data_IF_275114177135
#
_entry.id   IF_275114177135
#
_cell.length_a   1.000
_cell.length_b   1.000
_cell.length_c   1.000
_cell.angle_alpha   90.00
_cell.angle_beta   90.00
_cell.angle_gamma   90.00
#
_symmetry.space_group_name_H-M   'P 1'
#
loop_
_entity.id
_entity.type
_entity.pdbx_description
1 polymer ?
#
# COMPACT_ATOMS: atom_id res chain seq x y z
N UNK A 1 10.33 -27.13 -8.42
CA UNK A 1 9.32 -27.01 -8.18
C UNK A 1 8.89 -26.68 -7.12
N UNK A 2 9.48 -27.40 -5.83
CA UNK A 2 8.70 -26.93 -4.61
C UNK A 2 9.34 -25.53 -3.98
N UNK A 3 10.63 -24.82 -4.24
CA UNK A 3 11.35 -23.73 -4.04
C UNK A 3 10.20 -22.85 -5.06
N UNK A 4 9.83 -23.05 -6.04
CA UNK A 4 8.78 -22.22 -6.47
C UNK A 4 7.21 -21.98 -5.88
N UNK A 5 6.88 -23.22 -5.39
CA UNK A 5 5.77 -23.40 -4.80
C UNK A 5 5.76 -22.55 -3.27
N UNK A 6 6.88 -22.68 -3.18
CA UNK A 6 7.22 -22.07 -1.34
C UNK A 6 7.28 -19.94 -1.70
N UNK A 7 8.39 -19.99 -2.50
CA UNK A 7 8.37 -18.55 -3.15
C UNK A 7 6.42 -17.48 -3.48
N UNK A 8 5.99 -18.33 -4.12
CA UNK A 8 4.54 -18.69 -4.17
C UNK A 8 3.69 -18.31 -2.99
N UNK A 9 3.86 -19.30 -2.56
CA UNK A 9 2.62 -19.53 -1.31
C UNK A 9 3.30 -17.99 -0.14
N UNK A 10 4.60 -18.27 0.01
CA UNK A 10 5.42 -16.91 0.70
C UNK A 10 4.78 -15.54 0.15
N UNK A 11 4.70 -15.05 -1.26
CA UNK A 11 4.81 -13.89 -1.76
C UNK A 11 2.69 -13.64 -1.24
N UNK A 12 2.07 -14.89 -1.47
CA UNK A 12 0.66 -15.05 -1.49
C UNK A 12 0.46 -14.61 0.09
N UNK A 13 0.86 -15.46 1.24
CA UNK A 13 0.48 -14.54 2.27
C UNK A 13 0.92 -13.57 2.65
N UNK A 14 2.24 -13.10 2.40
CA UNK A 14 2.34 -11.51 2.52
C UNK A 14 1.33 -10.77 1.98
N UNK A 15 0.91 -10.77 0.48
CA UNK A 15 -0.38 -9.95 0.07
C UNK A 15 -1.62 -10.00 1.04
N UNK A 16 -2.15 -11.11 1.35
CA UNK A 16 -2.68 -11.36 2.23
C UNK A 16 -2.81 -10.63 3.56
N UNK A 17 -1.49 -10.61 3.87
CA UNK A 17 -1.34 -10.09 5.22
C UNK A 17 -1.80 -8.22 5.49
N UNK A 18 -0.90 -8.20 4.22
CA UNK A 18 -0.97 -6.27 3.64
C UNK A 18 -2.62 -6.13 3.39
N UNK A 19 -3.00 -6.76 2.63
CA UNK A 19 -4.39 -6.62 2.26
C UNK A 19 -5.55 -6.41 3.67
N UNK A 20 -5.49 -7.24 4.77
CA UNK A 20 -5.82 -7.53 6.15
C UNK A 20 -5.44 -5.74 6.60
N UNK A 21 -4.23 -5.97 6.85
CA UNK A 21 -3.42 -3.86 7.88
C UNK A 21 -4.10 -3.36 6.88
N UNK A 22 -3.95 -2.89 5.85
CA UNK A 22 -4.64 -1.93 5.19
C UNK A 22 -6.49 -1.66 5.25
N UNK A 23 -7.09 -3.64 4.68
CA UNK A 23 -8.42 -2.82 5.21
C UNK A 23 -8.60 -2.45 6.54
N UNK A 24 -7.88 -2.93 7.56
CA UNK A 24 -7.98 -2.52 8.96
C UNK A 24 -7.54 -1.39 9.73
N UNK A 25 -7.05 -0.37 8.64
CA UNK A 25 -6.04 0.76 8.51
C UNK A 25 -7.18 1.24 8.55
N UNK A 26 -7.83 1.55 6.84
CA UNK A 26 -9.20 1.84 6.31
C UNK A 26 -10.24 2.35 7.58
N UNK A 27 -10.26 1.50 7.90
CA UNK A 27 -11.37 0.86 8.73
C UNK A 27 -11.10 1.96 10.33
N UNK A 28 -10.11 1.94 10.64
CA UNK A 28 -9.61 2.39 11.92
C UNK A 28 -9.34 4.01 11.96
N UNK A 29 -9.18 5.04 10.06
CA UNK A 29 -9.40 5.79 9.72
C UNK A 29 -10.26 6.95 9.59
N UNK A 30 -11.36 6.02 9.34
CA UNK A 30 -12.62 5.91 8.84
C UNK A 30 -13.65 6.82 10.67
N UNK A 31 -13.00 5.36 11.61
CA UNK A 31 -14.02 5.08 12.60
C UNK A 31 -13.18 6.68 13.46
N UNK A 32 -11.78 7.08 13.51
CA UNK A 32 -10.93 8.28 14.56
C UNK A 32 -11.66 9.36 13.40
N UNK A 33 -11.54 9.46 12.37
CA UNK A 33 -12.09 10.31 11.64
C UNK A 33 -13.24 11.04 12.53
N UNK A 34 -14.44 9.88 12.58
CA UNK A 34 -15.76 10.17 13.54
C UNK A 34 -15.63 10.63 14.49
N UNK A 35 -14.76 9.75 15.33
CA UNK A 35 -14.71 9.89 17.48
C UNK A 35 -13.80 11.77 16.89
N UNK A 36 -12.72 11.70 15.93
CA UNK A 36 -12.43 13.03 16.41
C UNK A 36 -13.05 14.59 15.91
N UNK A 37 -14.25 14.32 15.23
CA UNK A 37 -15.65 15.66 14.53
C UNK A 37 -15.40 15.78 13.37
N UNK A 38 -14.13 14.73 12.66
CA UNK A 38 -14.24 15.75 11.63
C UNK A 38 -15.46 15.27 10.60
N UNK A 39 -16.02 15.91 9.40
CA UNK A 39 -16.97 16.42 8.50
C UNK A 39 -17.47 15.06 8.18
N UNK A 40 -18.25 14.92 7.34
CA UNK A 40 -18.71 13.61 6.43
C UNK A 40 -17.63 13.79 5.21
N UNK A 41 -17.74 14.90 4.73
CA UNK A 41 -16.79 15.57 3.40
C UNK A 41 -15.82 14.85 3.34
N UNK A 42 -14.77 15.73 4.90
CA UNK A 42 -13.41 15.24 4.89
C UNK A 42 -13.24 13.43 4.73
N UNK A 43 -14.29 13.17 5.88
CA UNK A 43 -13.61 11.52 6.01
C UNK A 43 -13.97 11.38 4.71
N UNK A 44 -14.67 11.25 3.33
CA UNK A 44 -14.96 11.03 2.34
C UNK A 44 -13.83 11.23 1.14
N UNK A 45 -13.28 12.92 1.43
CA UNK A 45 -11.96 13.27 1.09
C UNK A 45 -10.66 12.44 1.03
N UNK A 46 -10.63 11.69 2.38
CA UNK A 46 -9.21 11.32 2.83
C UNK A 46 -9.96 9.72 2.29
N UNK A 47 -10.55 9.23 2.58
CA UNK A 47 -10.83 7.61 1.95
C UNK A 47 -10.41 8.17 0.08
N UNK A 48 -11.09 8.87 -0.52
CA UNK A 48 -10.70 8.86 -1.84
C UNK A 48 -9.63 9.11 -2.19
N UNK A 49 -8.63 9.89 -1.23
CA UNK A 49 -7.43 10.38 -1.42
C UNK A 49 -6.43 8.82 -1.65
N UNK A 50 -6.73 7.85 -0.85
CA UNK A 50 -6.45 6.67 -1.10
C UNK A 50 -6.00 6.24 -2.90
N UNK A 51 -7.27 6.55 -3.39
CA UNK A 51 -7.17 5.95 -4.52
C UNK A 51 -6.91 7.03 -5.88
N UNK A 52 -6.77 8.10 -5.23
CA UNK A 52 -5.90 9.00 -6.30
C UNK A 52 -4.31 8.36 -5.58
N UNK A 53 -3.91 8.20 -4.87
CA UNK A 53 -2.17 7.71 -4.60
C UNK A 53 -2.32 6.10 -5.20
N UNK A 54 -3.32 5.53 -5.62
CA UNK A 54 -3.73 4.44 -5.72
C UNK A 54 -3.39 4.81 -7.52
N UNK A 55 -4.15 5.40 -8.08
CA UNK A 55 -3.83 5.63 -9.70
C UNK A 55 -2.93 6.49 -10.31
N UNK A 56 -2.17 7.28 -9.29
CA UNK A 56 -0.50 7.76 -9.47
C UNK A 56 0.45 7.23 -9.00
N UNK A 57 0.20 5.80 -8.54
CA UNK A 57 1.05 4.65 -8.49
C UNK A 57 1.36 4.23 -9.25
N UNK A 58 0.30 3.96 -9.92
CA UNK A 58 -0.18 2.90 -11.09
C UNK A 58 0.61 3.54 -12.48
N UNK A 59 1.41 4.71 -12.60
CA UNK A 59 2.29 5.51 -13.45
C UNK A 59 3.77 5.75 -13.05
N UNK A 60 3.51 6.14 -11.49
CA UNK A 60 4.90 6.65 -10.91
C UNK A 60 5.74 4.92 -10.63
N UNK A 61 5.01 4.00 -10.25
CA UNK A 61 5.99 2.61 -9.63
C UNK A 61 6.53 1.56 -10.95
N UNK A 62 5.96 1.77 -12.07
CA UNK A 62 6.50 0.85 -13.04
C UNK A 62 8.18 1.52 -13.15
N UNK A 63 8.17 2.85 -13.53
CA UNK A 63 9.28 3.78 -13.49
C UNK A 63 10.40 3.14 -12.42
N UNK A 64 9.58 3.21 -11.02
CA UNK A 64 10.99 3.29 -10.06
C UNK A 64 11.32 1.84 -9.94
N UNK A 65 10.40 0.94 -10.16
CA UNK A 65 10.41 -0.68 -10.54
C UNK A 65 12.01 -0.67 -11.43
N UNK A 66 11.30 -0.42 -12.61
CA UNK A 66 12.60 -0.56 -13.50
C UNK A 66 13.88 0.00 -13.19
N UNK A 67 14.18 1.36 -12.37
CA UNK A 67 15.29 2.09 -12.05
C UNK A 67 15.95 1.45 -11.17
N UNK A 68 15.31 1.05 -9.87
CA UNK A 68 15.57 0.46 -8.72
C UNK A 68 15.64 -0.73 -8.17
N UNK A 69 14.96 -1.25 -8.83
CA UNK A 69 14.97 -3.11 -9.01
C UNK A 69 13.94 -3.44 -7.96
N UNK A 70 13.29 -5.16 -7.70
CA UNK A 70 11.91 -5.52 -7.15
C UNK A 70 12.43 -4.97 -5.33
N UNK A 71 12.99 -5.53 -5.29
CA UNK A 71 13.90 -5.60 -3.75
C UNK A 71 13.80 -4.41 -2.95
N UNK A 72 14.27 -3.55 -3.45
CA UNK A 72 14.57 -2.05 -3.05
C UNK A 72 13.54 -1.30 -2.99
N UNK A 73 12.50 -1.48 -4.24
CA UNK A 73 11.43 -0.99 -4.20
C UNK A 73 10.10 -1.29 -3.10
N UNK A 74 10.16 -3.16 -3.33
CA UNK A 74 9.80 -3.46 -1.74
C UNK A 74 9.87 -2.98 -0.39
N UNK A 75 11.11 -3.20 -0.40
CA UNK A 75 11.60 -2.38 1.25
C UNK A 75 10.84 -0.94 1.34
N UNK A 76 11.18 -0.39 0.27
CA UNK A 76 11.12 0.71 0.19
C UNK A 76 9.51 1.66 0.53
N UNK A 77 8.80 0.83 -0.17
CA UNK A 77 7.17 1.31 -0.15
C UNK A 77 6.75 0.45 1.07
N UNK A 78 7.24 -0.70 1.32
CA UNK A 78 6.69 -1.51 2.74
C UNK A 78 7.25 -0.34 3.98
N UNK A 79 8.34 0.10 3.92
CA UNK A 79 8.81 0.96 4.68
C UNK A 79 8.28 2.40 4.93
N UNK A 80 8.13 2.71 3.61
CA UNK A 80 6.95 4.24 3.81
C UNK A 80 5.42 3.29 4.50
N UNK A 81 4.89 2.39 4.10
CA UNK A 81 3.47 2.59 4.51
C UNK A 81 3.78 2.29 6.17
N UNK A 82 4.71 1.22 6.60
CA UNK A 82 5.01 1.62 8.24
C UNK A 82 4.33 2.75 9.14
N UNK A 83 5.62 3.89 7.92
CA UNK A 83 5.71 5.10 8.76
C UNK A 83 4.50 6.23 8.80
N UNK A 84 3.77 5.95 7.24
CA UNK A 84 2.80 6.52 7.04
C UNK A 84 1.49 6.01 8.04
N UNK A 85 1.38 4.79 8.44
CA UNK A 85 0.55 4.01 9.34
C UNK A 85 1.14 4.95 10.84
N UNK A 86 2.03 5.16 11.56
CA UNK A 86 2.45 5.68 12.52
C UNK A 86 2.02 7.24 12.24
N UNK A 87 2.28 7.79 10.99
CA UNK A 87 1.90 9.32 11.73
C UNK A 87 0.61 9.49 11.22
N UNK A 88 -0.27 8.78 10.98
CA UNK A 88 -1.44 8.76 11.31
C UNK A 88 -2.21 8.96 12.49
N UNK A 89 -1.02 7.84 13.13
CA UNK A 89 -1.57 8.27 14.98
C UNK A 89 -0.98 8.73 15.82
N UNK A 90 -0.05 9.70 15.04
CA UNK A 90 0.84 10.64 15.52
C UNK A 90 0.56 12.18 15.58
N UNK A 91 -0.14 12.27 14.25
CA UNK A 91 -0.69 13.64 13.99
C UNK A 91 -2.35 13.49 13.30
N UNK A 92 -3.10 14.31 14.24
CA UNK A 92 -4.53 14.20 14.29
C UNK A 92 -5.17 15.22 13.33
N UNK A 93 -4.77 15.54 12.12
CA UNK A 93 -5.32 16.54 11.33
C UNK A 93 -5.95 15.95 10.04
N UNK A 94 -7.22 16.23 9.63
CA UNK A 94 -7.97 16.19 8.41
C UNK A 94 -7.04 16.49 6.96
N UNK A 95 -6.29 17.37 6.92
CA UNK A 95 -5.52 17.73 6.16
C UNK A 95 -3.80 17.27 5.98
N UNK A 96 -3.72 17.38 7.11
CA UNK A 96 -2.26 16.06 7.00
C UNK A 96 -2.68 14.75 6.86
N UNK A 97 -4.34 14.17 7.25
CA UNK A 97 -4.69 12.75 6.84
C UNK A 97 -4.94 12.56 5.71
N UNK A 98 -5.24 13.60 4.72
CA UNK A 98 -5.70 13.51 3.53
C UNK A 98 -4.10 13.23 2.21
N UNK A 99 -2.97 14.17 3.14
CA UNK A 99 -2.09 14.18 2.20
C UNK A 99 -1.35 12.36 2.37
N UNK A 100 -1.73 12.14 3.75
CA UNK A 100 -0.82 10.65 4.21
C UNK A 100 -1.48 9.84 3.64
N UNK A 101 -2.66 9.33 3.40
CA UNK A 101 -3.53 8.68 2.46
C UNK A 101 -3.58 8.83 0.97
N UNK A 102 -3.28 9.68 0.44
CA UNK A 102 -2.27 10.03 -1.38
C UNK A 102 -1.24 9.07 -1.13
N UNK A 103 -0.38 9.16 -0.19
CA UNK A 103 0.75 8.51 -0.41
C UNK A 103 0.69 7.22 0.07
N UNK A 104 0.11 6.53 0.83
CA UNK A 104 -0.78 5.28 1.32
C UNK A 104 -1.15 4.26 0.31
N UNK A 105 -1.69 5.05 -0.40
CA UNK A 105 -2.70 4.21 -1.96
C UNK A 105 -1.24 4.46 -2.68
N UNK A 106 -0.35 5.00 -3.27
CA UNK A 106 0.72 5.27 -3.97
C UNK A 106 1.85 4.12 -3.39
N UNK A 107 2.03 4.11 -2.29
CA UNK A 107 2.64 2.47 -1.53
C UNK A 107 2.04 1.40 -1.66
N UNK A 108 0.89 1.16 -1.37
CA UNK A 108 0.19 0.25 -1.54
C UNK A 108 0.26 -0.18 -3.38
N UNK A 109 -0.15 0.63 -4.13
CA UNK A 109 0.03 0.13 -5.58
C UNK A 109 1.31 -0.09 -5.64
N UNK A 110 2.51 0.33 -5.60
CA UNK A 110 3.90 -0.14 -5.85
C UNK A 110 4.27 -1.64 -5.55
N UNK A 111 3.90 -1.35 -3.95
CA UNK A 111 4.02 -3.19 -3.09
C UNK A 111 3.04 -4.31 -4.01
N UNK A 112 2.14 -3.97 -4.48
CA UNK A 112 0.99 -4.62 -5.23
C UNK A 112 2.17 -4.89 -6.79
N UNK A 113 2.52 -3.92 -7.46
CA UNK A 113 3.03 -4.28 -8.69
C UNK A 113 4.36 -5.04 -8.58
N UNK A 114 5.19 -4.68 -7.20
CA UNK A 114 6.53 -6.06 -6.91
C UNK A 114 5.71 -7.08 -7.19
N UNK A 115 5.04 -7.78 -6.06
CA UNK A 115 4.47 -8.28 -5.92
C UNK A 115 4.00 -9.51 -7.20
N UNK A 116 2.99 -8.52 -7.74
CA UNK A 116 2.47 -9.19 -9.16
C UNK A 116 3.60 -9.47 -10.33
N UNK A 117 4.54 -8.88 -10.20
CA UNK A 117 5.85 -8.66 -10.91
C UNK A 117 6.75 -10.01 -10.61
N UNK A 118 6.84 -10.41 -9.53
CA UNK A 118 7.69 -11.37 -9.06
C UNK A 118 7.00 -12.68 -9.77
N UNK A 119 5.57 -13.04 -9.08
CA UNK A 119 4.83 -13.80 -9.56
C UNK A 119 4.33 -14.27 -11.13
N UNK A 120 4.76 -13.59 -11.66
CA UNK A 120 4.71 -13.22 -13.27
C UNK A 120 5.85 -13.85 -12.89
N UNK A 121 7.07 -13.22 -13.20
CA UNK A 121 8.35 -14.35 -13.98
C UNK A 121 8.34 -15.12 -12.86
N UNK A 122 8.13 -15.62 -11.83
CA UNK A 122 8.29 -17.19 -10.91
C UNK A 122 7.38 -17.99 -11.51
N UNK A 123 6.03 -17.48 -12.21
CA UNK A 123 5.52 -18.29 -12.68
C UNK A 123 5.37 -18.69 -14.15
N UNK A 124 6.30 -18.32 -14.53
CA UNK A 124 7.02 -17.96 -16.28
C UNK A 124 8.54 -19.06 -16.15
N UNK A 125 8.82 -18.30 -15.18
CA UNK A 125 10.58 -19.75 -14.54
C UNK A 125 10.38 -20.93 -14.58
N UNK A 126 8.96 -21.67 -14.34
CA UNK A 126 8.47 -23.01 -13.87
C UNK A 126 8.45 -23.39 -15.12
N UNK A 127 8.83 -24.57 -15.79
CA UNK A 127 8.33 -24.94 -17.32
C UNK A 127 7.03 -26.06 -16.76
#
# INVERSE_FOLDING_TARGET
MLRSIWSISSLLIGMGLLLVGSGLLGMVIGLRGVYEGFSNLMIGLIMSGYYVGYIAGGWICPILIRRVGHVRCFASFAALSAALTLAFGMVVDPWVWLVLRVFNGLALMGIYMVIESWLNERSQATP
#
